data_IF_745527653677
#
_entry.id   IF_745527653677
#
_cell.length_a   1.000
_cell.length_b   1.000
_cell.length_c   1.000
_cell.angle_alpha   90.00
_cell.angle_beta   90.00
_cell.angle_gamma   90.00
#
_symmetry.space_group_name_H-M   'P 1'
#
loop_
_entity.id
_entity.type
_entity.pdbx_description
1 polymer ?
#
# COMPACT_ATOMS: atom_id res chain seq x y z
N UNK A 1 -33.89 29.17 -13.04
CA UNK A 1 -32.98 27.52 -13.28
C UNK A 1 -31.23 28.65 -13.96
N UNK A 2 -30.82 29.20 -14.58
CA UNK A 2 -29.44 29.14 -14.76
C UNK A 2 -28.22 29.77 -13.40
N UNK A 3 -29.27 29.97 -12.35
CA UNK A 3 -28.25 30.30 -11.41
C UNK A 3 -28.16 28.97 -10.59
N UNK A 4 -29.31 27.97 -10.31
CA UNK A 4 -29.42 27.15 -9.95
C UNK A 4 -28.14 25.95 -9.89
N UNK A 5 -28.17 25.84 -11.62
CA UNK A 5 -26.70 24.80 -11.87
C UNK A 5 -25.91 25.52 -11.86
N UNK A 6 -25.26 26.60 -11.92
CA UNK A 6 -24.14 27.86 -11.05
C UNK A 6 -23.72 27.00 -9.49
N UNK A 7 -24.58 27.41 -8.29
CA UNK A 7 -24.80 26.96 -7.21
C UNK A 7 -24.40 25.38 -6.98
N UNK A 8 -25.34 24.40 -7.54
CA UNK A 8 -25.05 22.71 -7.70
C UNK A 8 -23.37 22.85 -8.34
N UNK A 9 -23.09 23.49 -9.05
CA UNK A 9 -22.22 23.00 -9.98
C UNK A 9 -20.80 23.17 -8.52
N UNK A 10 -20.87 24.81 -8.24
CA UNK A 10 -19.90 25.22 -6.96
C UNK A 10 -19.85 24.25 -5.73
N UNK A 11 -20.73 23.65 -5.27
CA UNK A 11 -21.21 22.93 -4.42
C UNK A 11 -20.49 21.50 -4.22
N UNK A 12 -20.67 21.36 -5.67
CA UNK A 12 -19.76 19.36 -5.75
C UNK A 12 -18.16 19.93 -6.17
N UNK A 13 -18.05 21.05 -6.61
CA UNK A 13 -16.37 21.46 -6.54
C UNK A 13 -15.51 21.38 -5.60
N UNK A 14 -16.49 21.70 -3.75
CA UNK A 14 -16.20 22.00 -2.71
C UNK A 14 -16.18 20.63 -2.18
N UNK A 15 -17.35 19.90 -2.68
CA UNK A 15 -17.23 18.27 -2.17
C UNK A 15 -15.81 17.64 -2.28
N UNK A 16 -15.94 17.61 -4.02
CA UNK A 16 -14.95 17.47 -4.05
C UNK A 16 -13.05 17.80 -3.65
N UNK A 17 -12.70 19.05 -3.47
CA UNK A 17 -12.10 19.07 -2.86
C UNK A 17 -11.48 18.94 -1.48
N UNK A 18 -12.85 18.89 -0.64
CA UNK A 18 -13.03 18.36 0.82
C UNK A 18 -12.59 16.82 0.98
N UNK A 19 -13.01 16.09 -0.05
CA UNK A 19 -12.94 14.67 0.21
C UNK A 19 -11.22 14.34 -0.45
N UNK A 20 -10.92 15.07 -1.50
CA UNK A 20 -9.09 15.32 -1.78
C UNK A 20 -8.32 15.25 -0.62
N UNK A 21 -8.39 16.31 0.29
CA UNK A 21 -7.86 16.57 1.63
C UNK A 21 -8.02 15.59 2.55
N UNK A 22 -9.29 14.95 2.94
CA UNK A 22 -9.67 14.30 3.92
C UNK A 22 -8.99 12.44 3.88
N UNK A 23 -9.72 11.96 2.38
CA UNK A 23 -9.33 10.59 2.23
C UNK A 23 -7.85 10.01 2.29
N UNK A 24 -6.98 10.92 1.51
CA UNK A 24 -5.28 10.50 2.07
C UNK A 24 -5.54 9.87 3.37
N UNK A 25 -5.24 10.75 4.26
CA UNK A 25 -4.78 10.61 5.83
C UNK A 25 -5.42 9.60 6.69
N UNK A 26 -6.96 9.62 5.79
CA UNK A 26 -8.03 8.69 6.20
C UNK A 26 -7.28 7.22 5.66
N UNK A 27 -6.83 6.72 4.77
CA UNK A 27 -6.27 5.90 4.24
C UNK A 27 -5.10 5.40 4.57
N UNK A 28 -3.91 6.24 4.67
CA UNK A 28 -3.14 6.13 5.44
C UNK A 28 -3.07 5.60 7.15
N UNK A 29 -3.82 6.19 7.80
CA UNK A 29 -4.36 6.01 9.29
C UNK A 29 -4.81 3.86 8.50
N UNK A 30 -5.59 3.96 7.87
CA UNK A 30 -6.17 2.43 8.08
C UNK A 30 -4.80 1.89 7.24
N UNK A 31 -4.13 2.06 6.89
CA UNK A 31 -2.95 1.04 6.10
C UNK A 31 -2.31 1.00 7.45
N UNK A 32 -1.86 1.82 7.88
CA UNK A 32 -0.78 1.67 9.51
C UNK A 32 -1.45 0.79 10.30
N UNK A 33 -2.79 0.57 10.33
CA UNK A 33 -3.25 -0.43 10.99
C UNK A 33 -3.16 -1.99 10.56
N UNK A 34 -3.71 -1.82 9.14
CA UNK A 34 -3.17 -3.21 8.52
C UNK A 34 -1.58 -3.74 8.90
N UNK A 35 -0.99 -2.81 8.39
CA UNK A 35 0.81 -2.84 8.74
C UNK A 35 1.05 -3.65 10.07
N UNK A 36 0.63 -3.04 11.01
CA UNK A 36 0.53 -3.78 12.21
C UNK A 36 -0.15 -5.30 12.81
N UNK A 37 -0.71 -5.65 11.74
CA UNK A 37 -1.00 -7.02 11.76
C UNK A 37 -0.43 -8.14 11.84
N UNK A 38 -0.30 -9.67 12.51
CA UNK A 38 0.36 -10.05 12.37
C UNK A 38 1.20 -10.40 10.85
N UNK A 39 0.30 -11.25 10.02
CA UNK A 39 0.49 -11.36 8.14
C UNK A 39 1.06 -10.46 7.89
N UNK A 40 1.00 -9.12 7.87
CA UNK A 40 2.23 -7.87 7.25
C UNK A 40 3.31 -8.33 8.31
N UNK A 41 4.01 -8.51 9.47
CA UNK A 41 5.29 -8.73 9.73
C UNK A 41 4.96 -10.15 9.50
N UNK A 42 4.61 -10.95 9.75
CA UNK A 42 5.74 -12.29 8.33
C UNK A 42 5.90 -12.02 6.78
N UNK A 43 5.09 -11.16 6.52
CA UNK A 43 5.75 -10.92 5.00
C UNK A 43 6.78 -10.02 5.33
N UNK A 44 7.05 -9.04 6.09
CA UNK A 44 8.48 -8.16 6.22
C UNK A 44 9.72 -9.40 6.85
N UNK A 45 9.33 -10.36 7.11
CA UNK A 45 10.27 -11.67 7.81
C UNK A 45 10.26 -12.11 6.57
N UNK A 46 9.73 -13.11 6.00
CA UNK A 46 10.03 -13.47 4.87
C UNK A 46 10.52 -12.74 3.38
N UNK A 47 9.91 -11.45 3.09
CA UNK A 47 11.03 -10.63 2.59
C UNK A 47 12.34 -10.50 2.89
N UNK A 48 13.15 -9.75 4.37
CA UNK A 48 14.19 -10.19 4.87
C UNK A 48 14.89 -11.14 4.66
N UNK A 49 14.14 -12.50 4.69
CA UNK A 49 14.99 -14.03 4.69
C UNK A 49 15.58 -13.68 3.08
N UNK A 50 14.11 -13.75 2.28
CA UNK A 50 14.36 -13.71 0.53
C UNK A 50 15.76 -12.99 0.05
N UNK A 51 15.85 -11.51 0.58
CA UNK A 51 17.09 -10.55 0.67
C UNK A 51 18.21 -11.48 1.10
N UNK A 52 18.19 -11.95 2.03
CA UNK A 52 19.54 -12.13 2.69
C UNK A 52 19.72 -13.57 1.86
N UNK A 53 18.79 -14.61 1.08
CA UNK A 53 18.92 -15.72 0.25
C UNK A 53 19.52 -15.00 -1.01
N UNK A 54 19.49 -13.82 -1.22
CA UNK A 54 19.94 -13.12 -2.77
C UNK A 54 20.76 -12.70 -2.57
N UNK A 55 21.27 -12.07 -1.36
CA UNK A 55 22.80 -11.44 -1.34
C UNK A 55 23.64 -12.84 -1.24
N UNK A 56 23.10 -13.90 -0.80
CA UNK A 56 24.00 -14.74 -0.24
C UNK A 56 24.28 -15.53 -1.66
N UNK A 57 23.05 -15.76 -2.66
CA UNK A 57 22.78 -16.63 -4.11
C UNK A 57 22.05 -15.60 -4.97
N UNK A 58 22.55 -14.62 -5.80
CA UNK A 58 22.08 -13.62 -6.53
C UNK A 58 21.69 -14.39 -7.76
N UNK A 59 22.06 -15.67 -7.96
CA UNK A 59 21.87 -16.64 -9.30
C UNK A 59 20.74 -17.75 -8.65
N UNK A 60 20.55 -17.83 -7.39
CA UNK A 60 19.95 -18.93 -6.91
C UNK A 60 18.33 -19.06 -7.04
N UNK A 61 18.13 -20.21 -7.17
CA UNK A 61 16.46 -19.97 -7.76
C UNK A 61 15.21 -20.17 -6.49
N UNK A 62 16.71 -19.97 -4.76
CA UNK A 62 15.70 -20.21 -4.03
C UNK A 62 15.66 -18.46 -3.78
N UNK A 63 15.47 -17.64 -3.36
CA UNK A 63 15.41 -15.97 -3.54
C UNK A 63 14.02 -15.51 -4.22
N UNK A 64 13.91 -16.17 -4.82
CA UNK A 64 12.89 -15.93 -6.42
C UNK A 64 11.49 -16.49 -5.42
N UNK A 65 12.28 -18.09 -5.14
CA UNK A 65 10.76 -18.72 -4.46
C UNK A 65 9.93 -17.79 -3.10
N UNK A 66 11.31 -17.78 -2.25
CA UNK A 66 11.24 -16.83 -1.04
C UNK A 66 10.72 -15.71 -1.38
N UNK A 67 11.04 -14.84 -2.53
CA UNK A 67 10.15 -13.59 -2.82
C UNK A 67 8.81 -13.66 -3.32
N UNK A 68 8.45 -14.49 -4.19
CA UNK A 68 6.67 -14.63 -4.70
C UNK A 68 6.24 -15.39 -3.54
N UNK A 69 6.70 -15.77 -2.70
CA UNK A 69 6.05 -16.66 -1.58
C UNK A 69 5.06 -14.93 -0.86
N UNK A 70 6.50 -14.40 -0.29
CA UNK A 70 6.47 -13.03 0.63
C UNK A 70 5.49 -12.06 -0.34
N UNK A 71 5.56 -12.12 -1.51
CA UNK A 71 4.36 -11.13 -2.39
C UNK A 71 3.31 -11.62 -2.32
N UNK A 72 2.84 -13.25 -2.06
CA UNK A 72 1.58 -13.69 -2.23
C UNK A 72 0.67 -13.02 -0.64
N UNK A 73 1.61 -13.65 0.49
CA UNK A 73 1.29 -12.62 1.79
C UNK A 73 0.94 -11.33 1.48
N UNK A 74 1.81 -10.82 0.91
CA UNK A 74 1.47 -9.13 1.19
C UNK A 74 0.36 -9.08 0.06
N UNK A 75 -0.19 -9.63 -0.61
CA UNK A 75 -1.75 -9.29 -1.37
C UNK A 75 -2.63 -10.08 -0.20
N UNK A 76 -2.85 -11.23 0.29
CA UNK A 76 -3.25 -11.55 1.03
C UNK A 76 -3.64 -11.01 2.22
N UNK A 77 -2.81 -10.22 2.75
CA UNK A 77 -2.98 -9.21 3.81
C UNK A 77 -2.92 -7.83 3.86
N UNK A 78 -2.93 -7.63 2.33
CA UNK A 78 -3.31 -6.14 1.64
C UNK A 78 -2.00 -5.31 2.46
N UNK A 79 -1.10 -5.75 2.62
CA UNK A 79 0.47 -4.90 3.42
C UNK A 79 1.01 -3.68 2.44
N UNK A 80 1.32 -2.56 3.18
CA UNK A 80 2.27 -1.50 2.59
C UNK A 80 3.63 -1.88 1.98
N UNK A 81 3.72 -2.32 0.74
CA UNK A 81 5.34 -2.38 0.16
C UNK A 81 6.28 -1.02 0.62
N UNK A 82 6.72 -1.77 1.92
CA UNK A 82 7.90 -0.51 2.10
C UNK A 82 9.07 -0.41 1.13
N UNK A 83 9.23 -1.15 0.49
CA UNK A 83 10.42 -1.11 -0.69
C UNK A 83 10.15 -0.06 -2.00
N UNK A 84 8.76 0.20 -2.33
CA UNK A 84 8.33 1.27 -3.59
C UNK A 84 8.81 2.67 -3.16
N UNK A 85 8.72 3.11 -1.83
CA UNK A 85 8.93 4.65 -1.36
C UNK A 85 10.51 5.08 -1.36
N UNK A 86 11.48 4.13 -1.85
CA UNK A 86 12.74 4.81 -2.04
C UNK A 86 13.08 4.97 -3.60
N UNK A 87 12.45 5.44 -4.10
CA UNK A 87 12.63 5.77 -6.19
C UNK A 87 11.97 6.85 -6.09
#
# INVERSE_FOLDING_TARGET
>A
MKYFYLIAGTLIILVIIGLSILLPPYLEKKQKQRDRSLGCFQYRQMLKESEESYALNPNGKKWVRESMAAEGLRKDFGCSDKNKRSN
#
